data_IF_972094192452
#
_entry.id   IF_972094192452
#
_cell.length_a   1.000
_cell.length_b   1.000
_cell.length_c   1.000
_cell.angle_alpha   90.00
_cell.angle_beta   90.00
_cell.angle_gamma   90.00
#
_symmetry.space_group_name_H-M   'P 1'
#
loop_
_entity.id
_entity.type
_entity.pdbx_description
1 polymer ?
#
# COMPACT_ATOMS: atom_id res chain seq x y z
N UNK A 1 24.91 7.32 -31.32
CA UNK A 1 24.33 8.41 -31.02
C UNK A 1 23.70 9.30 -29.67
N UNK A 2 24.18 10.29 -29.07
CA UNK A 2 23.79 10.42 -27.49
C UNK A 2 22.08 10.82 -27.37
N UNK A 3 21.63 9.94 -26.85
CA UNK A 3 20.28 9.86 -26.47
C UNK A 3 19.83 11.42 -25.73
N UNK A 4 18.64 12.17 -26.57
CA UNK A 4 18.13 13.44 -26.07
C UNK A 4 18.43 14.02 -24.76
N UNK A 5 18.99 14.68 -23.49
CA UNK A 5 18.57 14.93 -22.11
C UNK A 5 17.35 14.67 -21.75
N UNK A 6 16.71 15.40 -22.88
CA UNK A 6 15.12 15.72 -22.35
C UNK A 6 13.99 14.10 -22.56
N UNK A 7 15.03 12.88 -23.26
CA UNK A 7 14.29 11.69 -22.88
C UNK A 7 14.53 10.92 -21.65
N UNK A 8 15.89 11.26 -21.42
CA UNK A 8 16.91 10.90 -19.96
C UNK A 8 15.94 11.69 -18.82
N UNK A 9 15.26 12.74 -18.28
CA UNK A 9 14.61 13.69 -17.58
C UNK A 9 13.60 12.53 -17.69
N UNK A 10 12.38 12.27 -19.16
CA UNK A 10 11.36 11.75 -19.30
C UNK A 10 11.54 10.54 -18.83
N UNK A 11 12.43 9.91 -18.99
CA UNK A 11 12.67 8.09 -18.45
C UNK A 11 12.97 8.16 -16.93
N UNK A 12 13.53 8.88 -16.23
CA UNK A 12 13.85 9.26 -14.81
C UNK A 12 12.68 9.21 -13.94
N UNK A 13 12.05 10.77 -14.62
CA UNK A 13 10.58 11.01 -13.81
C UNK A 13 9.61 9.79 -13.73
N UNK A 14 9.90 8.95 -14.93
CA UNK A 14 8.84 7.86 -15.29
C UNK A 14 8.96 6.73 -14.69
N UNK A 15 10.61 6.51 -13.57
CA UNK A 15 10.80 5.57 -12.93
C UNK A 15 10.51 5.64 -11.34
N UNK A 16 10.13 6.51 -11.44
CA UNK A 16 9.73 7.06 -9.59
C UNK A 16 8.55 7.07 -9.68
N UNK A 17 7.72 6.13 -8.79
CA UNK A 17 6.27 6.60 -8.28
C UNK A 17 6.15 8.13 -7.47
N UNK A 18 4.84 8.61 -7.62
CA UNK A 18 4.53 9.78 -6.68
C UNK A 18 4.27 9.38 -5.35
N UNK A 19 4.90 9.74 -4.38
CA UNK A 19 5.16 9.18 -3.04
C UNK A 19 3.60 9.62 -2.33
N UNK A 20 2.75 8.16 -2.18
CA UNK A 20 1.65 8.34 -1.04
C UNK A 20 2.68 8.43 0.28
N UNK A 21 2.59 9.69 0.59
CA UNK A 21 2.95 10.07 1.98
C UNK A 21 2.10 9.87 3.18
N UNK A 22 1.66 10.11 4.58
CA UNK A 22 1.01 10.00 5.37
C UNK A 22 0.14 11.52 5.40
N UNK A 23 0.65 12.90 4.89
CA UNK A 23 -0.28 14.23 4.39
C UNK A 23 -1.33 13.39 3.33
N UNK A 24 -0.73 12.95 1.79
CA UNK A 24 -1.57 12.58 1.11
C UNK A 24 -2.01 11.52 1.53
N UNK A 25 -2.04 10.30 2.52
CA UNK A 25 -2.91 9.29 3.05
C UNK A 25 -4.09 9.82 3.66
N UNK A 26 -4.04 11.05 4.03
CA UNK A 26 -4.79 11.54 5.54
C UNK A 26 -6.09 12.67 4.19
N UNK A 27 -5.26 13.20 3.14
CA UNK A 27 -6.20 13.47 1.97
C UNK A 27 -7.08 12.97 1.31
N UNK A 28 -6.72 11.44 1.44
CA UNK A 28 -7.12 10.47 0.55
C UNK A 28 -8.33 9.95 1.32
N UNK A 29 -7.94 9.38 2.79
CA UNK A 29 -9.33 9.38 3.31
C UNK A 29 -10.41 10.31 3.44
N UNK A 30 -10.17 11.38 3.78
CA UNK A 30 -11.32 12.62 3.77
C UNK A 30 -11.88 12.67 2.51
N UNK A 31 -11.84 12.48 1.59
CA UNK A 31 -12.18 11.89 -0.03
C UNK A 31 -12.79 10.88 -0.31
N UNK A 32 -13.00 10.04 0.91
CA UNK A 32 -13.80 8.38 1.02
C UNK A 32 -15.27 9.12 0.98
N UNK A 33 -16.31 8.60 0.57
CA UNK A 33 -17.67 8.52 0.67
C UNK A 33 -17.90 8.07 2.03
N UNK A 34 -19.19 8.38 2.44
CA UNK A 34 -19.82 7.63 3.59
C UNK A 34 -20.88 6.64 2.80
N UNK A 35 -20.31 5.38 2.43
CA UNK A 35 -20.86 4.46 1.92
C UNK A 35 -19.73 3.19 1.82
N UNK A 36 -20.19 2.33 1.54
CA UNK A 36 -19.74 0.40 1.72
C UNK A 36 -18.28 1.13 0.09
N UNK A 37 -18.15 2.46 -0.66
CA UNK A 37 -17.48 2.28 -1.53
C UNK A 37 -15.94 2.90 -0.91
N UNK A 38 -16.81 4.08 -0.30
CA UNK A 38 -15.84 4.34 0.81
C UNK A 38 -15.04 4.02 2.11
N UNK A 39 -15.93 2.93 2.16
CA UNK A 39 -15.20 1.75 3.46
C UNK A 39 -14.36 1.28 2.57
N UNK A 40 -14.48 0.67 1.59
CA UNK A 40 -13.43 -0.25 0.82
C UNK A 40 -12.02 0.72 0.52
N UNK A 41 -12.56 1.96 0.43
CA UNK A 41 -11.64 2.70 -0.23
C UNK A 41 -10.62 2.76 1.21
N UNK A 42 -11.25 3.35 1.68
CA UNK A 42 -10.24 3.25 3.37
C UNK A 42 -9.55 2.39 3.75
N UNK A 43 -10.19 1.10 3.59
CA UNK A 43 -9.35 -0.62 3.82
C UNK A 43 -8.51 -0.69 2.97
N UNK A 44 -8.49 -0.51 1.78
CA UNK A 44 -7.31 0.04 0.84
C UNK A 44 -6.64 0.40 1.43
N UNK A 45 -6.12 2.19 1.06
CA UNK A 45 -5.54 2.96 1.54
C UNK A 45 -4.49 2.58 2.92
N UNK A 46 -5.10 2.76 4.25
CA UNK A 46 -4.78 1.96 4.94
C UNK A 46 -3.55 0.85 4.96
N UNK A 47 -4.18 -0.58 4.38
CA UNK A 47 -3.65 -1.70 4.33
C UNK A 47 -2.69 -1.22 3.65
N UNK A 48 -2.34 -0.77 2.61
CA UNK A 48 -1.43 -0.48 1.48
C UNK A 48 -0.43 0.40 2.41
N UNK A 49 -0.61 1.36 2.53
CA UNK A 49 0.15 2.56 3.43
C UNK A 49 1.18 1.28 4.59
N UNK A 50 -0.09 1.29 5.21
CA UNK A 50 0.87 0.39 6.56
C UNK A 50 1.57 -1.03 6.25
N UNK A 51 1.05 -1.75 5.25
CA UNK A 51 1.74 -2.92 4.73
C UNK A 51 2.30 -2.89 4.14
N UNK A 52 3.09 -1.87 3.10
CA UNK A 52 4.34 -1.47 2.48
C UNK A 52 4.33 -2.40 0.76
N UNK A 53 3.10 -3.18 0.80
CA UNK A 53 2.97 -4.70 -0.11
C UNK A 53 2.89 -3.75 -1.69
N UNK A 54 3.22 -4.81 -2.71
CA UNK A 54 2.90 -4.63 -3.73
C UNK A 54 1.06 -4.77 -4.22
N UNK A 55 0.68 -4.24 -5.15
CA UNK A 55 -1.10 -3.79 -5.19
C UNK A 55 -1.15 -5.43 -5.01
N UNK A 56 -0.24 -6.54 -6.48
CA UNK A 56 -0.92 -7.79 -6.03
C UNK A 56 -0.84 -8.61 -5.08
N UNK A 57 0.21 -8.33 -3.91
CA UNK A 57 0.05 -8.79 -2.53
C UNK A 57 -1.18 -8.34 -1.74
N UNK A 58 -1.41 -7.14 -1.91
CA UNK A 58 -2.27 -6.37 -1.52
C UNK A 58 -3.59 -6.82 -1.76
N UNK A 59 -3.99 -7.55 -2.74
CA UNK A 59 -5.00 -8.17 -3.32
C UNK A 59 -5.27 -9.50 -3.00
N UNK A 60 -4.27 -10.25 -2.48
CA UNK A 60 -4.15 -11.66 -1.78
C UNK A 60 -4.61 -11.69 -0.46
N UNK A 61 -4.59 -10.55 0.09
CA UNK A 61 -4.92 -10.91 1.69
C UNK A 61 -6.27 -11.18 1.82
N UNK A 62 -6.29 -12.24 2.63
CA UNK A 62 -7.34 -12.70 3.17
C UNK A 62 -7.75 -12.71 4.59
N UNK A 63 -8.98 -12.67 5.05
CA UNK A 63 -9.79 -12.27 6.53
C UNK A 63 -8.63 -13.20 7.60
N UNK A 64 -8.61 -14.82 6.86
CA UNK A 64 -8.12 -15.86 7.81
C UNK A 64 -6.52 -15.51 7.76
N UNK A 65 -6.24 -14.38 7.17
CA UNK A 65 -4.57 -13.88 7.53
C UNK A 65 -4.41 -13.08 8.29
N UNK A 66 -5.52 -12.26 9.06
CA UNK A 66 -5.64 -11.76 9.94
C UNK A 66 -4.86 -12.52 11.44
N UNK A 67 -4.55 -12.33 12.30
CA UNK A 67 -3.68 -13.00 12.92
C UNK A 67 -3.42 -11.99 14.70
N UNK A 68 -3.20 -12.71 15.76
CA UNK A 68 -3.18 -11.82 17.14
C UNK A 68 -1.55 -11.93 17.28
N UNK A 69 -0.64 -11.41 17.48
CA UNK A 69 1.14 -11.22 17.90
C UNK A 69 0.97 -11.27 19.03
N UNK A 70 2.22 -11.84 19.57
CA UNK A 70 2.53 -12.58 21.04
C UNK A 70 2.33 -11.50 22.30
N UNK A 71 2.71 -10.06 21.56
CA UNK A 71 1.99 -9.19 22.36
C UNK A 71 0.86 -8.91 22.31
N UNK A 72 0.02 -8.70 21.44
CA UNK A 72 -1.20 -9.04 21.85
C UNK A 72 -2.12 -8.18 20.99
N UNK A 73 -1.26 -7.75 20.38
CA UNK A 73 -1.25 -6.82 18.89
C UNK A 73 -1.73 -7.57 17.39
N UNK A 74 -2.37 -6.60 17.00
CA UNK A 74 -3.03 -7.72 15.78
C UNK A 74 -2.03 -7.35 14.82
N UNK A 75 -2.24 -8.36 13.48
CA UNK A 75 -1.11 -8.81 12.88
C UNK A 75 -1.38 -9.24 11.78
N UNK A 76 -1.40 -9.23 10.27
CA UNK A 76 -1.37 -9.36 8.76
C UNK A 76 -0.53 -10.80 8.45
N UNK A 77 -0.90 -11.50 8.10
CA UNK A 77 0.16 -12.77 7.72
C UNK A 77 -0.34 -12.23 6.07
N UNK A 78 1.01 -12.57 5.36
CA UNK A 78 1.55 -12.15 3.91
C UNK A 78 2.11 -13.60 3.73
N UNK A 79 1.26 -14.59 3.11
CA UNK A 79 1.18 -15.69 2.97
C UNK A 79 2.33 -15.96 1.36
N UNK A 80 1.97 -15.25 0.51
CA UNK A 80 2.74 -15.18 -0.58
C UNK A 80 3.60 -14.12 -1.21
N UNK A 81 5.49 -14.29 -1.07
CA UNK A 81 5.74 -13.43 -1.31
C UNK A 81 7.12 -14.19 -2.76
N UNK A 82 7.44 -13.77 -3.88
CA UNK A 82 8.24 -14.40 -4.79
C UNK A 82 9.34 -14.65 -3.69
N UNK A 83 9.71 -14.50 -2.77
CA UNK A 83 10.90 -14.49 -1.71
C UNK A 83 10.68 -15.31 -0.55
N UNK A 84 9.47 -16.00 -0.35
CA UNK A 84 9.22 -17.05 0.47
C UNK A 84 9.43 -18.30 0.39
N UNK A 85 10.48 -18.81 -0.09
CA UNK A 85 11.16 -20.24 -0.49
C UNK A 85 10.50 -21.27 0.32
N UNK A 86 9.81 -20.60 1.91
CA UNK A 86 10.03 -21.63 2.50
C UNK A 86 7.89 -21.55 3.14
N UNK A 87 7.58 -21.08 2.20
CA UNK A 87 5.80 -20.71 2.77
C UNK A 87 5.71 -20.45 3.88
N UNK A 88 6.55 -20.17 4.50
CA UNK A 88 6.32 -19.71 6.26
C UNK A 88 5.61 -18.39 6.36
N UNK A 89 5.53 -17.27 5.00
CA UNK A 89 5.06 -15.88 5.31
C UNK A 89 5.83 -14.86 6.39
N UNK A 90 5.42 -13.84 5.99
CA UNK A 90 5.67 -12.55 7.12
C UNK A 90 4.41 -12.51 7.69
N UNK A 91 4.92 -12.26 8.95
CA UNK A 91 3.88 -11.51 10.11
C UNK A 91 3.67 -9.81 10.35
N UNK A 92 2.98 -9.08 9.29
CA UNK A 92 2.96 -7.27 9.72
C UNK A 92 2.46 -7.07 10.63
N UNK A 93 2.81 -6.23 11.28
CA UNK A 93 1.94 -5.75 12.75
C UNK A 93 0.95 -4.82 11.89
N UNK A 94 -0.18 -4.69 12.46
CA UNK A 94 -1.11 -3.22 12.00
C UNK A 94 -1.36 -2.50 12.93
N UNK A 95 -1.72 -1.02 13.12
CA UNK A 95 -2.27 -0.39 13.80
C UNK A 95 -3.54 -0.77 14.47
N UNK A 96 -3.83 -0.01 15.52
CA UNK A 96 -5.28 -0.25 16.06
C UNK A 96 -6.22 0.10 15.51
N UNK A 97 -6.21 1.46 15.20
CA UNK A 97 -6.81 1.89 13.89
C UNK A 97 -7.28 1.21 12.50
N UNK A 98 -6.53 0.62 11.82
CA UNK A 98 -6.86 -0.49 10.85
C UNK A 98 -7.34 -1.68 11.36
N UNK A 99 -6.62 -1.90 12.43
CA UNK A 99 -7.31 -3.36 12.87
C UNK A 99 -9.21 -3.23 13.21
N UNK A 100 -9.42 -2.20 14.14
CA UNK A 100 -10.49 -1.80 14.01
C UNK A 100 -11.58 -1.30 12.77
N UNK A 101 -10.65 -0.68 11.73
CA UNK A 101 -11.50 -0.98 10.46
C UNK A 101 -11.37 -2.20 9.93
N UNK A 102 -10.77 -3.01 9.84
CA UNK A 102 -11.31 -4.35 9.57
C UNK A 102 -12.59 -4.58 9.95
N UNK A 103 -12.37 -5.05 11.28
CA UNK A 103 -13.56 -5.28 12.04
C UNK A 103 -14.72 -4.46 11.50
N UNK A 104 -14.80 -3.56 11.24
CA UNK A 104 -16.24 -2.32 10.99
C UNK A 104 -16.27 -3.15 9.20
N UNK A 105 -14.98 -3.24 8.32
CA UNK A 105 -15.42 -3.94 6.76
C UNK A 105 -15.54 -5.11 7.01
N UNK A 106 -15.47 -6.42 7.91
CA UNK A 106 -15.80 -7.70 7.92
C UNK A 106 -17.06 -7.28 8.12
N UNK A 107 -17.83 -6.45 9.32
CA UNK A 107 -19.07 -6.78 9.62
C UNK A 107 -19.97 -6.26 8.52
N UNK A 108 -19.40 -5.74 7.07
CA UNK A 108 -20.38 -4.85 6.50
C UNK A 108 -20.38 -6.10 4.80
N UNK A 109 -19.37 -6.74 5.04
CA UNK A 109 -19.20 -7.46 3.86
C UNK A 109 -18.98 -9.38 4.35
N UNK A 110 -19.27 -9.42 5.35
CA UNK A 110 -18.38 -10.84 6.10
C UNK A 110 -16.87 -11.27 6.14
N UNK A 111 -16.75 -11.21 7.49
CA UNK A 111 -15.28 -11.62 7.66
C UNK A 111 -14.54 -12.90 7.05
N UNK A 112 -14.76 -13.34 6.11
CA UNK A 112 -14.17 -14.16 5.26
C UNK A 112 -13.72 -13.64 4.02
N UNK A 113 -13.02 -14.59 3.19
CA UNK A 113 -12.76 -14.21 1.81
C UNK A 113 -11.50 -13.39 1.83
N UNK A 114 -11.43 -12.43 0.68
CA UNK A 114 -10.16 -11.63 0.55
C UNK A 114 -10.71 -10.25 0.89
N UNK A 115 -10.06 -9.50 1.58
CA UNK A 115 -10.01 -8.49 2.49
C UNK A 115 -10.49 -7.41 1.28
N UNK A 116 -9.47 -7.02 0.40
CA UNK A 116 -10.02 -6.18 -1.06
C UNK A 116 -10.40 -7.20 -1.74
N UNK A 117 -11.63 -6.79 -1.77
CA UNK A 117 -12.73 -7.64 -3.02
C UNK A 117 -13.31 -6.62 -4.08
N UNK A 118 -13.64 -7.47 -5.23
CA UNK A 118 -15.10 -6.51 -5.93
C UNK A 118 -16.25 -5.93 -5.19
N UNK A 119 -16.94 -5.03 -5.36
CA UNK A 119 -17.98 -4.88 -5.09
C UNK A 119 -19.19 -4.92 -6.21
N UNK A 120 -18.57 -5.54 -7.38
CA UNK A 120 -19.97 -6.08 -8.46
C UNK A 120 -20.76 -6.97 -7.29
N UNK A 121 -21.97 -6.60 -7.87
CA UNK A 121 -23.35 -7.98 -7.44
C UNK A 121 -23.12 -8.77 -8.38
N UNK A 122 -24.15 -10.02 -7.54
CA UNK A 122 -23.83 -9.95 -6.15
C UNK A 122 -22.16 -10.35 -5.56
N UNK A 123 -22.11 -9.34 -4.21
CA UNK A 123 -20.83 -9.98 -3.72
C UNK A 123 -20.29 -11.39 -3.32
N UNK A 124 -19.15 -11.50 -3.46
CA UNK A 124 -18.70 -12.94 -3.80
C UNK A 124 -17.30 -12.70 -2.65
N UNK A 125 -16.86 -13.16 -1.54
CA UNK A 125 -15.62 -13.48 -1.09
C UNK A 125 -14.64 -14.08 -1.60
N UNK A 126 -14.86 -14.89 -2.77
CA UNK A 126 -13.60 -15.20 -3.78
C UNK A 126 -13.37 -14.67 -4.55
N UNK A 127 -14.04 -13.42 -4.73
CA UNK A 127 -13.90 -12.74 -5.99
C UNK A 127 -12.98 -11.48 -5.46
N UNK A 128 -11.44 -11.31 -5.56
CA UNK A 128 -10.58 -10.65 -5.01
C UNK A 128 -10.54 -9.41 -6.31
N UNK A 129 -10.22 -8.03 -5.73
CA UNK A 129 -10.26 -7.01 -6.69
C UNK A 129 -8.90 -6.96 -7.38
N UNK A 130 -9.62 -6.88 -8.39
CA UNK A 130 -7.91 -7.08 -9.28
C UNK A 130 -6.91 -5.74 -9.24
N UNK A 131 -5.70 -6.24 -9.43
CA UNK A 131 -4.22 -5.33 -9.07
C UNK A 131 -4.55 -4.01 -9.70
N UNK A 132 -4.81 -4.07 -11.19
CA UNK A 132 -4.99 -2.65 -12.06
C UNK A 132 -6.13 -2.15 -10.96
N UNK A 133 -7.56 -2.11 -10.66
CA UNK A 133 -8.27 -1.44 -9.68
C UNK A 133 -7.77 -0.65 -8.33
N UNK A 134 -6.59 -1.11 -7.87
CA UNK A 134 -5.94 -0.14 -7.08
C UNK A 134 -5.76 0.93 -7.62
N UNK A 135 -5.23 1.32 -8.84
CA UNK A 135 -4.74 2.57 -9.66
C UNK A 135 -5.78 3.10 -9.89
N UNK A 136 -6.84 2.77 -10.21
CA UNK A 136 -7.86 2.94 -10.54
C UNK A 136 -8.72 3.94 -9.68
N UNK A 137 -8.68 3.32 -8.24
CA UNK A 137 -9.33 4.09 -7.19
C UNK A 137 -8.57 4.80 -6.67
N UNK A 138 -7.22 4.39 -6.92
CA UNK A 138 -5.88 5.98 -6.26
C UNK A 138 -6.61 7.24 -7.05
N UNK A 139 -6.36 6.50 -8.21
CA UNK A 139 -6.61 8.14 -9.48
C UNK A 139 -8.03 8.81 -9.18
N UNK A 140 -8.55 7.92 -8.67
CA UNK A 140 -10.11 8.44 -8.51
C UNK A 140 -10.02 9.46 -7.31
N UNK A 141 -9.56 8.82 -6.01
CA UNK A 141 -10.08 9.63 -4.76
C UNK A 141 -8.64 10.74 -4.92
N UNK A 142 -7.53 10.98 -5.56
CA UNK A 142 -6.69 11.72 -5.86
C UNK A 142 -7.41 13.06 -6.55
N UNK A 143 -8.10 13.06 -7.44
CA UNK A 143 -9.15 13.33 -7.99
C UNK A 143 -10.23 14.11 -7.65
N UNK A 144 -10.62 13.52 -6.57
CA UNK A 144 -11.96 14.00 -5.54
C UNK A 144 -11.02 14.67 -4.56
N UNK A 145 -9.86 14.27 -4.00
CA UNK A 145 -9.71 15.37 -3.15
C UNK A 145 -8.69 16.32 -4.01
N UNK A 146 -8.68 16.75 -4.77
CA UNK A 146 -8.06 17.92 -5.78
C UNK A 146 -6.40 18.01 -5.63
N UNK A 147 -5.95 16.60 -5.25
CA UNK A 147 -4.11 16.51 -5.14
C UNK A 147 -3.60 16.76 -6.40
N UNK A 148 -2.96 17.91 -6.53
CA UNK A 148 -2.24 17.51 -7.74
C UNK A 148 -0.76 17.72 -6.97
N UNK A 149 0.01 16.08 -7.34
CA UNK A 149 1.26 15.34 -7.17
C UNK A 149 2.63 15.65 -8.06
N UNK A 150 2.16 16.27 -9.23
CA UNK A 150 3.26 16.13 -10.60
C UNK A 150 3.08 14.95 -10.99
N UNK A 151 2.02 13.69 -10.99
CA UNK A 151 1.97 12.47 -11.53
C UNK A 151 0.63 11.97 -10.76
N UNK A 152 0.23 10.68 -11.31
CA UNK A 152 -1.25 10.20 -10.75
C UNK A 152 -0.56 9.08 -9.61
N UNK A 153 -0.99 8.79 -8.43
CA UNK A 153 -0.70 7.74 -7.29
C UNK A 153 -1.14 6.55 -8.46
N UNK A 154 -0.40 5.42 -7.82
CA UNK A 154 -0.07 3.94 -8.13
C UNK A 154 -0.12 3.21 -6.80
N UNK A 155 -0.18 1.77 -7.14
CA UNK A 155 -0.19 1.05 -5.60
C UNK A 155 1.38 0.78 -5.27
N UNK A 156 2.40 1.25 -6.04
CA UNK A 156 3.62 1.13 -6.20
C UNK A 156 3.89 2.92 -4.98
N UNK A 157 3.11 4.09 -5.22
CA UNK A 157 3.23 4.70 -4.44
C UNK A 157 3.07 4.72 -3.09
N UNK A 158 2.33 3.62 -2.24
CA UNK A 158 2.16 3.45 -1.00
C UNK A 158 3.65 2.96 -0.30
N UNK A 159 4.43 2.31 -1.37
CA UNK A 159 5.90 2.04 -0.74
C UNK A 159 6.58 2.91 -0.62
N UNK A 160 6.75 3.76 -1.47
CA UNK A 160 7.91 4.71 -1.80
C UNK A 160 7.44 6.17 -0.75
N UNK A 161 5.96 6.08 -0.32
CA UNK A 161 5.69 7.24 0.54
C UNK A 161 5.58 6.73 2.09
N UNK A 162 5.42 5.58 2.10
CA UNK A 162 5.55 4.96 3.36
C UNK A 162 7.03 4.68 4.24
N UNK A 163 7.92 4.63 2.78
CA UNK A 163 9.59 4.74 3.10
C UNK A 163 10.23 5.95 3.41
N UNK A 164 9.67 6.97 2.69
CA UNK A 164 10.02 8.64 2.97
C UNK A 164 9.52 8.57 4.59
N UNK A 165 8.54 8.22 4.94
CA UNK A 165 7.83 8.85 6.13
C UNK A 165 8.14 8.03 7.41
N UNK A 166 9.15 6.68 7.23
CA UNK A 166 9.81 6.46 8.40
C UNK A 166 10.86 7.09 8.01
N UNK A 167 11.60 6.95 6.93
CA UNK A 167 12.88 7.85 7.13
C UNK A 167 13.23 9.10 7.60
N UNK A 168 12.19 9.67 7.44
CA UNK A 168 11.94 10.97 8.15
C UNK A 168 11.28 10.81 9.93
N UNK A 169 11.24 9.75 10.30
CA UNK A 169 11.23 9.20 11.83
C UNK A 169 12.59 8.70 12.61
N UNK A 170 13.51 8.90 11.47
CA UNK A 170 14.57 8.03 11.60
C UNK A 170 15.02 6.76 12.19
N UNK A 171 13.99 6.29 11.40
CA UNK A 171 14.32 4.56 11.10
C UNK A 171 15.55 4.66 9.92
N UNK A 172 16.13 3.65 9.85
CA UNK A 172 17.40 2.69 9.14
C UNK A 172 16.98 2.57 8.10
N UNK A 173 17.56 2.96 6.50
CA UNK A 173 17.37 2.25 5.74
C UNK A 173 17.44 0.97 5.47
N UNK A 174 17.82 0.55 6.35
CA UNK A 174 18.14 -1.28 6.42
C UNK A 174 16.77 -2.05 7.25
N UNK A 175 16.00 -1.30 8.39
CA UNK A 175 15.41 -1.76 8.91
C UNK A 175 13.71 -1.28 7.97
N UNK A 176 13.89 -0.04 7.11
CA UNK A 176 13.11 -0.02 6.17
C UNK A 176 12.86 -1.00 4.54
N UNK A 177 14.02 -1.57 4.18
CA UNK A 177 14.12 -2.68 3.77
C UNK A 177 13.77 -3.96 4.07
N UNK A 178 13.86 -4.02 5.33
CA UNK A 178 13.60 -4.84 5.63
C UNK A 178 11.55 -5.21 6.02
N UNK A 179 11.21 -4.29 6.08
CA UNK A 179 9.88 -3.83 6.30
C UNK A 179 9.11 -4.02 5.29
N UNK A 180 9.73 -3.09 4.29
CA UNK A 180 9.25 -2.92 2.57
C UNK A 180 9.60 -4.18 1.83
N UNK A 181 10.32 -5.15 2.09
CA UNK A 181 10.90 -6.46 1.51
C UNK A 181 11.80 -6.61 -0.06
N UNK A 182 12.69 -4.93 0.77
CA UNK A 182 13.54 -5.04 -0.65
C UNK A 182 15.05 -5.39 0.00
N UNK A 183 15.21 -6.47 -1.06
CA UNK A 183 16.91 -6.89 -0.36
C UNK A 183 17.77 -6.24 -1.55
N UNK A 184 17.35 -5.72 -2.61
CA UNK A 184 18.94 -4.78 -2.87
C UNK A 184 18.38 -3.51 -2.94
N UNK A 185 19.35 -2.71 -3.19
CA UNK A 185 19.32 -1.34 -3.74
C UNK A 185 18.26 -1.25 -4.87
N UNK A 186 17.13 -0.82 -4.82
CA UNK A 186 16.34 -0.64 -5.67
C UNK A 186 16.15 1.44 -6.19
N UNK A 187 15.54 1.70 -6.70
CA UNK A 187 15.20 2.74 -7.18
C UNK A 187 14.98 3.64 -5.73
N UNK A 188 14.22 2.77 -5.58
CA UNK A 188 13.16 3.50 -4.13
C UNK A 188 14.61 3.66 -3.07
N UNK A 189 15.64 2.99 -3.00
CA UNK A 189 16.59 2.67 -1.37
C UNK A 189 17.48 3.79 -2.28
N UNK A 190 17.75 4.14 -3.10
CA UNK A 190 18.72 4.96 -4.04
C UNK A 190 18.37 6.60 -3.44
N UNK A 191 16.98 6.51 -3.53
CA UNK A 191 16.21 7.83 -3.68
C UNK A 191 16.77 8.29 -2.02
N UNK A 192 16.12 7.12 -1.28
CA UNK A 192 16.03 7.60 0.40
C UNK A 192 17.49 7.41 0.60
N UNK A 193 18.13 7.22 0.04
CA UNK A 193 20.12 7.32 0.75
C UNK A 193 20.29 8.85 -0.23
N UNK A 194 19.97 9.35 -1.03
CA UNK A 194 19.99 10.63 -1.17
C UNK A 194 19.01 11.55 -0.47
N UNK A 195 18.23 11.17 0.45
CA UNK A 195 18.04 12.02 1.16
C UNK A 195 18.70 12.02 2.40
N UNK A 196 19.20 10.81 3.16
CA UNK A 196 19.62 10.75 3.91
C UNK A 196 21.22 11.66 4.36
N UNK A 197 21.31 11.89 4.00
CA UNK A 197 22.89 13.00 3.30
C UNK A 197 22.38 14.53 3.06
N UNK A 198 21.19 15.15 3.04
CA UNK A 198 20.60 16.11 3.32
C UNK A 198 20.27 16.73 4.40
#
# INVERSE_FOLDING_TARGET
>A
GAADPRQRRSRRAQAQAVPLTRAVLEALLRACTDDRRGLADQVMLRLGYETMRRRAELCHFRFDDLEQLPSGKAGIRMRFSKTDQLGVGKLIPLTPTLRDLLLVWGNEVGARGYVLRSLSRPLDPESPLAPSQINLRLRHLQAAAGLELGGWLSGHSFRVGAALDLLEIGMSIEKIMLRGGWRAESTVIRYLRAWEFE
#
